data_IF_857592056094
#
_entry.id   IF_857592056094
#
_cell.length_a   1.000
_cell.length_b   1.000
_cell.length_c   1.000
_cell.angle_alpha   90.00
_cell.angle_beta   90.00
_cell.angle_gamma   90.00
#
_symmetry.space_group_name_H-M   'P 1'
#
loop_
_entity.id
_entity.type
_entity.pdbx_description
1 polymer ?
#
# COMPACT_ATOMS: atom_id res chain seq x y z
N UNK A 1 -37.82 31.57 -13.66
CA UNK A 1 -38.41 32.42 -12.25
C UNK A 1 -37.75 31.11 -10.41
N UNK A 2 -36.73 30.79 -9.80
CA UNK A 2 -36.97 30.72 -8.75
C UNK A 2 -36.17 29.63 -8.74
N UNK A 3 -35.00 29.04 -8.48
CA UNK A 3 -34.33 28.56 -7.39
C UNK A 3 -35.04 28.01 -6.11
N UNK A 4 -33.86 27.02 -5.61
CA UNK A 4 -32.44 26.61 -5.35
C UNK A 4 -32.28 25.41 -5.13
N UNK A 5 -31.15 25.14 -5.17
CA UNK A 5 -30.49 23.83 -4.42
C UNK A 5 -30.21 23.85 -2.78
N UNK A 6 -30.64 22.41 -2.97
CA UNK A 6 -30.00 22.08 -1.21
C UNK A 6 -28.81 21.83 -1.25
N UNK A 7 -27.74 23.15 -0.17
CA UNK A 7 -26.92 23.11 0.20
C UNK A 7 -26.97 21.50 1.54
N UNK A 8 -25.44 21.22 1.16
CA UNK A 8 -24.65 21.04 2.37
C UNK A 8 -22.91 21.07 2.43
N UNK A 9 -22.54 22.53 2.22
CA UNK A 9 -20.83 22.13 2.11
C UNK A 9 -20.77 23.17 3.37
N UNK A 10 -19.76 22.83 3.99
CA UNK A 10 -19.24 23.68 5.23
C UNK A 10 -19.57 22.99 6.43
N UNK A 11 -18.82 22.30 7.34
CA UNK A 11 -17.91 23.33 8.34
C UNK A 11 -17.17 21.63 8.96
N UNK A 12 -16.06 21.58 9.38
CA UNK A 12 -15.22 22.18 9.74
C UNK A 12 -13.83 21.40 9.50
N UNK A 13 -13.00 22.35 9.11
CA UNK A 13 -11.74 22.04 8.99
C UNK A 13 -11.30 22.82 10.88
N UNK A 14 -9.77 22.01 11.07
CA UNK A 14 -8.64 22.53 12.49
C UNK A 14 -9.77 21.92 13.44
N UNK A 15 -8.52 21.78 14.69
CA UNK A 15 -7.97 21.69 15.81
C UNK A 15 -7.18 20.45 15.96
N UNK A 16 -5.65 20.30 16.44
CA UNK A 16 -4.97 20.87 16.81
C UNK A 16 -3.52 20.01 16.86
N UNK A 17 -2.62 20.11 15.97
CA UNK A 17 -0.94 19.66 16.93
C UNK A 17 -0.54 20.14 18.28
N UNK A 18 -0.05 19.80 18.81
CA UNK A 18 1.52 20.20 19.54
C UNK A 18 0.88 19.94 21.40
N UNK A 19 1.35 18.22 21.63
CA UNK A 19 1.61 18.01 23.06
C UNK A 19 3.21 18.19 23.03
N UNK A 20 3.91 19.34 22.97
CA UNK A 20 5.35 19.57 23.71
C UNK A 20 5.04 19.56 25.21
N UNK A 21 4.70 19.42 26.31
CA UNK A 21 4.87 19.79 27.41
C UNK A 21 6.26 20.02 27.88
N UNK A 22 6.69 20.85 27.77
CA UNK A 22 8.11 21.45 28.59
C UNK A 22 7.25 22.36 29.57
N UNK A 23 6.98 22.53 31.26
CA UNK A 23 7.03 22.77 32.17
C UNK A 23 8.13 23.41 33.12
N UNK A 24 8.14 24.39 33.65
CA UNK A 24 9.23 25.29 34.13
C UNK A 24 9.92 25.07 35.14
N UNK A 25 10.96 25.71 35.22
CA UNK A 25 12.23 25.60 36.83
C UNK A 25 11.05 26.68 37.60
N UNK A 26 11.05 25.90 38.69
CA UNK A 26 10.57 26.53 39.68
C UNK A 26 11.65 26.70 40.96
N UNK A 27 12.62 27.84 41.18
CA UNK A 27 13.46 28.01 42.26
C UNK A 27 13.00 27.64 43.71
N UNK A 28 13.43 26.56 44.48
CA UNK A 28 13.16 27.40 46.05
C UNK A 28 14.59 27.07 46.65
N UNK A 29 15.07 27.89 46.93
CA UNK A 29 16.53 28.02 47.95
C UNK A 29 15.69 27.41 49.47
N UNK A 30 16.19 26.44 50.09
CA UNK A 30 16.19 26.12 51.32
C UNK A 30 17.53 25.21 51.92
N UNK A 31 18.18 26.18 52.59
CA UNK A 31 19.46 25.72 53.13
C UNK A 31 18.86 24.66 54.54
N UNK A 32 18.98 24.00 54.09
CA UNK A 32 19.64 23.07 55.49
C UNK A 32 20.81 22.30 55.33
N UNK A 33 21.75 22.65 56.35
CA UNK A 33 23.40 21.74 56.64
C UNK A 33 22.83 20.41 57.19
N UNK A 34 23.28 19.36 56.58
CA UNK A 34 23.48 18.20 57.28
C UNK A 34 24.42 17.28 56.70
N UNK A 35 25.45 17.65 57.32
CA UNK A 35 26.51 17.06 57.80
C UNK A 35 27.48 15.72 56.54
N UNK A 36 28.79 15.63 55.98
CA UNK A 36 28.66 14.72 54.90
C UNK A 36 29.14 13.51 55.30
N UNK A 37 27.78 12.24 54.40
CA UNK A 37 28.01 11.27 54.63
C UNK A 37 29.00 10.91 53.02
N UNK A 38 29.93 10.62 53.83
CA UNK A 38 30.88 10.19 52.52
C UNK A 38 30.55 9.05 51.94
N UNK A 39 30.01 9.48 50.68
CA UNK A 39 29.28 8.28 50.16
C UNK A 39 30.62 8.02 48.79
N UNK A 40 31.05 6.90 49.19
CA UNK A 40 32.23 5.57 47.91
C UNK A 40 31.63 6.18 47.12
N UNK A 41 32.31 6.90 46.39
CA UNK A 41 32.13 7.07 44.74
C UNK A 41 32.61 5.63 44.58
N UNK A 42 32.05 4.45 44.15
CA UNK A 42 32.98 3.52 43.13
C UNK A 42 32.96 4.11 42.23
N UNK A 43 34.63 4.51 42.38
CA UNK A 43 35.28 4.86 40.63
C UNK A 43 34.90 3.49 39.96
N UNK A 44 33.87 3.49 39.17
CA UNK A 44 34.24 3.27 37.81
C UNK A 44 35.83 3.11 37.35
N UNK A 45 36.60 2.70 37.42
CA UNK A 45 38.20 2.00 36.56
C UNK A 45 37.56 2.82 35.19
N UNK A 46 37.37 4.16 34.80
CA UNK A 46 37.31 4.34 33.66
C UNK A 46 38.55 3.60 32.81
N UNK A 47 38.51 2.58 32.16
CA UNK A 47 39.64 1.60 30.74
C UNK A 47 40.19 2.62 30.51
N UNK A 48 41.44 2.84 30.23
CA UNK A 48 42.39 3.43 29.90
C UNK A 48 41.88 4.53 28.18
N UNK A 49 41.51 5.39 28.58
CA UNK A 49 41.54 5.98 26.89
C UNK A 49 42.46 5.71 26.14
N UNK A 50 42.13 4.40 25.25
CA UNK A 50 42.75 4.25 23.92
C UNK A 50 42.35 5.18 22.69
N UNK A 51 43.00 6.17 22.07
CA UNK A 51 43.04 7.13 21.65
C UNK A 51 42.04 6.41 19.94
N UNK A 52 42.82 5.41 19.46
CA UNK A 52 42.21 4.07 19.11
C UNK A 52 40.99 4.09 18.55
N UNK A 53 40.34 3.34 19.93
CA UNK A 53 38.78 3.28 20.24
C UNK A 53 38.16 3.75 20.11
N UNK A 54 38.48 5.64 20.14
CA UNK A 54 37.34 6.69 19.52
C UNK A 54 37.50 6.87 18.03
N UNK A 55 38.79 6.45 17.35
CA UNK A 55 39.42 7.07 16.26
C UNK A 55 38.31 6.08 15.08
N UNK A 56 38.01 4.83 15.78
CA UNK A 56 37.16 4.10 15.03
C UNK A 56 35.77 4.18 15.24
N UNK A 57 35.35 4.51 16.15
CA UNK A 57 34.00 4.95 16.42
C UNK A 57 33.90 6.33 15.75
N UNK A 58 34.78 6.86 15.48
CA UNK A 58 34.70 8.46 14.44
C UNK A 58 34.63 8.38 12.88
N UNK A 59 35.45 7.19 12.60
CA UNK A 59 35.60 6.54 11.68
C UNK A 59 34.15 6.16 11.02
N UNK A 60 33.87 5.31 11.93
CA UNK A 60 32.20 4.46 11.09
C UNK A 60 31.00 5.61 11.46
N UNK A 61 31.05 6.74 12.63
CA UNK A 61 30.41 7.89 12.06
C UNK A 61 30.59 8.54 10.39
N UNK A 62 31.79 9.00 10.35
CA UNK A 62 32.31 9.78 9.34
C UNK A 62 31.47 8.80 8.09
N UNK A 63 31.85 7.38 7.84
CA UNK A 63 31.39 6.86 6.79
C UNK A 63 30.29 6.81 6.95
N UNK A 64 29.23 7.26 8.02
CA UNK A 64 27.88 7.42 7.49
C UNK A 64 27.15 8.86 7.58
N UNK A 65 27.53 9.70 7.85
CA UNK A 65 27.91 11.58 7.80
C UNK A 65 28.00 12.00 6.68
N UNK A 66 28.08 11.18 5.30
CA UNK A 66 28.45 11.41 4.24
C UNK A 66 27.22 11.74 3.14
N UNK A 67 26.31 12.32 3.15
CA UNK A 67 25.27 12.67 1.68
C UNK A 67 25.45 11.47 0.52
N UNK A 68 26.30 12.12 0.00
CA UNK A 68 26.45 11.27 -1.75
C UNK A 68 27.52 9.98 -1.43
N UNK A 69 27.84 10.05 -0.29
CA UNK A 69 29.21 8.85 -0.29
C UNK A 69 28.81 7.72 1.16
N UNK A 70 27.80 7.83 1.85
CA UNK A 70 27.42 6.75 2.68
C UNK A 70 28.19 5.51 2.38
N UNK A 71 28.69 4.94 3.24
CA UNK A 71 28.89 3.21 3.06
C UNK A 71 28.28 2.88 4.29
N UNK A 72 27.32 2.45 4.69
CA UNK A 72 26.48 1.46 5.81
C UNK A 72 27.60 0.23 6.17
N UNK A 73 28.00 -0.34 5.15
CA UNK A 73 28.64 -1.65 4.79
C UNK A 73 29.94 -1.50 5.56
N UNK A 74 30.56 -0.55 4.86
CA UNK A 74 31.84 -0.46 5.20
C UNK A 74 32.22 0.31 7.24
N UNK A 75 31.22 1.07 7.12
CA UNK A 75 30.60 1.70 8.86
C UNK A 75 30.07 0.52 9.74
N UNK A 76 29.89 -0.43 9.41
CA UNK A 76 29.27 -1.76 9.86
C UNK A 76 30.31 -2.36 10.09
N UNK A 77 31.42 -2.33 9.12
CA UNK A 77 32.21 -3.61 9.27
C UNK A 77 33.11 -2.90 10.44
N UNK A 78 33.84 -1.62 10.48
CA UNK A 78 34.74 -0.46 11.34
C UNK A 78 33.74 -0.71 12.89
N UNK A 79 32.47 -0.35 12.92
CA UNK A 79 32.00 -0.73 14.45
C UNK A 79 32.14 -2.00 14.78
N UNK A 80 31.91 -2.87 13.96
CA UNK A 80 32.85 -4.60 14.39
C UNK A 80 33.85 -4.81 14.97
N UNK A 81 34.86 -3.95 14.22
CA UNK A 81 36.51 -4.33 14.66
C UNK A 81 36.45 -3.49 15.55
N UNK A 82 35.85 -2.18 15.82
CA UNK A 82 35.81 -1.72 17.44
C UNK A 82 35.38 -2.58 18.56
N UNK A 83 34.16 -3.61 18.63
CA UNK A 83 33.46 -4.09 19.24
C UNK A 83 34.53 -5.49 19.73
N UNK A 84 35.63 -5.86 18.59
CA UNK A 84 36.23 -7.00 18.50
C UNK A 84 37.76 -6.54 19.13
N UNK A 85 38.00 -5.54 18.88
CA UNK A 85 40.03 -5.09 19.58
C UNK A 85 39.46 -4.43 20.67
N UNK A 86 38.15 -3.88 21.15
CA UNK A 86 38.30 -3.01 22.52
C UNK A 86 36.87 -3.57 23.30
N UNK A 87 36.64 -5.20 23.36
CA UNK A 87 35.14 -4.96 24.32
C UNK A 87 35.23 -4.95 25.28
N UNK A 88 35.94 -3.82 26.15
CA UNK A 88 35.25 -3.12 27.40
C UNK A 88 35.61 -1.72 27.41
N UNK A 89 35.77 -1.20 26.05
CA UNK A 89 35.52 0.21 25.31
C UNK A 89 34.12 0.49 26.11
N UNK A 90 34.27 2.37 26.70
CA UNK A 90 32.95 2.62 26.57
C UNK A 90 31.92 3.11 25.26
N UNK A 91 32.33 2.99 24.04
CA UNK A 91 32.02 3.20 23.14
C UNK A 91 30.98 2.04 22.24
N UNK A 92 31.71 0.57 23.23
CA UNK A 92 31.16 -0.47 22.57
C UNK A 92 28.83 -0.52 22.50
N UNK A 93 28.41 0.20 23.27
CA UNK A 93 27.18 0.33 23.21
C UNK A 93 26.83 1.33 22.53
N UNK A 94 27.34 2.35 21.62
CA UNK A 94 27.45 2.93 20.38
C UNK A 94 27.07 2.25 19.30
N UNK A 95 28.27 1.39 19.15
CA UNK A 95 28.67 0.79 18.13
C UNK A 95 28.01 -0.15 17.73
N UNK A 96 27.26 -0.94 19.07
CA UNK A 96 26.49 -2.02 18.73
C UNK A 96 25.53 -1.22 18.38
N UNK A 97 24.57 -0.16 18.74
CA UNK A 97 23.36 0.34 18.30
C UNK A 97 23.51 0.67 16.88
N UNK A 98 24.70 1.45 16.64
CA UNK A 98 24.96 1.37 14.86
C UNK A 98 24.96 0.33 14.61
N UNK A 99 25.49 -0.45 14.75
CA UNK A 99 25.36 -1.95 13.81
C UNK A 99 24.19 -2.31 13.56
N UNK A 100 23.44 -2.37 14.32
CA UNK A 100 21.39 -2.75 14.90
C UNK A 100 20.80 -1.59 13.85
N UNK A 101 21.32 -0.12 13.75
CA UNK A 101 20.53 0.81 13.27
C UNK A 101 20.61 0.65 11.62
N UNK A 102 21.75 0.39 10.60
CA UNK A 102 22.64 -0.27 9.93
C UNK A 102 21.74 -1.62 9.49
N UNK A 103 21.98 -2.52 10.04
CA UNK A 103 20.75 -3.36 9.73
C UNK A 103 19.36 -3.71 9.49
N UNK A 104 18.86 -2.91 10.62
CA UNK A 104 17.49 -2.17 10.68
C UNK A 104 17.06 -1.57 9.22
N UNK A 105 18.34 -0.45 8.80
CA UNK A 105 17.69 0.07 7.49
C UNK A 105 17.79 -0.33 6.52
N UNK A 106 19.03 -1.24 6.16
CA UNK A 106 19.06 -2.23 5.14
C UNK A 106 17.69 -3.44 5.06
N UNK A 107 17.27 -3.63 6.26
CA UNK A 107 16.01 -4.36 5.86
C UNK A 107 15.07 -3.59 5.26
N UNK A 108 14.72 -2.58 6.23
CA UNK A 108 13.80 -1.67 5.66
C UNK A 108 13.60 -1.36 3.95
N UNK A 109 14.58 -0.71 3.99
CA UNK A 109 14.84 -0.91 2.54
C UNK A 109 14.72 -1.78 1.53
N UNK A 110 15.01 -3.01 1.82
CA UNK A 110 14.87 -3.94 0.87
C UNK A 110 13.19 -4.30 1.73
N UNK A 111 12.90 -4.36 1.97
CA UNK A 111 11.04 -5.10 2.13
C UNK A 111 10.39 -3.40 1.28
N UNK A 112 10.43 -2.64 1.74
CA UNK A 112 9.97 -1.61 0.32
C UNK A 112 10.62 -1.41 -1.01
N UNK A 113 11.84 -2.12 -1.04
CA UNK A 113 11.89 -2.32 -3.03
C UNK A 113 11.10 -3.35 -3.05
N UNK A 114 10.81 -4.57 -2.09
CA UNK A 114 10.09 -6.06 -2.06
C UNK A 114 8.27 -5.46 -1.95
N UNK A 115 8.07 -4.52 -1.71
CA UNK A 115 6.48 -3.99 -1.61
C UNK A 115 6.16 -3.56 -2.79
N UNK A 116 6.84 -2.64 -3.20
CA UNK A 116 7.24 -1.74 -4.65
C UNK A 116 6.82 -2.68 -5.89
N UNK A 117 7.81 -3.94 -5.85
CA UNK A 117 7.22 -4.63 -6.75
C UNK A 117 6.27 -5.74 -6.67
N UNK A 118 5.68 -5.52 -5.68
CA UNK A 118 4.93 -6.28 -5.76
C UNK A 118 3.69 -5.31 -5.76
N UNK A 119 3.64 -4.39 -5.86
CA UNK A 119 2.23 -3.25 -6.09
C UNK A 119 2.79 -3.05 -7.33
N UNK A 120 3.45 -3.23 -7.94
CA UNK A 120 3.89 -2.64 -9.74
C UNK A 120 3.30 -4.14 -10.37
N UNK A 121 3.19 -5.18 -9.64
CA UNK A 121 2.72 -6.53 -10.56
C UNK A 121 1.27 -6.71 -10.02
N UNK A 122 0.36 -5.98 -9.14
CA UNK A 122 -0.41 -5.94 -9.21
C UNK A 122 -1.60 -4.47 -9.76
N UNK A 123 -0.46 -4.12 -10.15
CA UNK A 123 -1.42 -2.98 -11.05
C UNK A 123 -1.60 -3.47 -12.36
N UNK A 124 -0.29 -4.17 -12.64
CA UNK A 124 -0.33 -4.82 -13.96
C UNK A 124 -1.37 -5.78 -14.44
N UNK A 125 -1.36 -6.66 -13.33
CA UNK A 125 -2.78 -7.47 -13.14
C UNK A 125 -4.34 -6.52 -12.81
N UNK A 126 -4.33 -6.04 -11.99
CA UNK A 126 -5.33 -5.19 -12.45
C UNK A 126 -5.55 -4.47 -13.85
N UNK A 127 -4.89 -3.89 -14.40
CA UNK A 127 -4.45 -3.73 -15.98
C UNK A 127 -5.15 -4.40 -17.08
N UNK A 128 -4.86 -5.82 -16.54
CA UNK A 128 -5.15 -6.96 -17.60
C UNK A 128 -6.12 -7.38 -17.28
N UNK A 129 -6.95 -7.36 -16.06
CA UNK A 129 -8.47 -8.10 -15.80
C UNK A 129 -9.71 -6.48 -16.30
N UNK A 130 -8.92 -5.34 -16.09
CA UNK A 130 -9.93 -4.63 -16.65
C UNK A 130 -9.77 -5.05 -18.35
N UNK A 131 -8.62 -5.18 -19.03
CA UNK A 131 -8.66 -5.08 -20.28
C UNK A 131 -9.58 -6.32 -20.57
N UNK A 132 -9.55 -7.24 -19.96
CA UNK A 132 -10.30 -8.42 -20.03
C UNK A 132 -12.04 -8.00 -20.07
N UNK A 133 -11.98 -7.77 -18.90
CA UNK A 133 -13.30 -7.19 -18.69
C UNK A 133 -14.00 -6.46 -19.73
N UNK A 134 -13.46 -5.48 -19.91
CA UNK A 134 -13.97 -4.61 -20.96
C UNK A 134 -14.24 -5.74 -22.30
N UNK A 135 -13.12 -6.35 -22.77
CA UNK A 135 -13.69 -7.59 -24.11
C UNK A 135 -14.86 -7.99 -23.39
N UNK A 136 -14.66 -8.72 -22.72
CA UNK A 136 -16.05 -9.33 -22.24
C UNK A 136 -17.34 -8.76 -22.40
N UNK A 137 -17.77 -7.86 -21.85
CA UNK A 137 -18.47 -6.56 -21.88
C UNK A 137 -19.13 -6.30 -23.16
N UNK A 138 -18.17 -6.07 -24.08
CA UNK A 138 -18.23 -5.98 -25.97
C UNK A 138 -18.45 -7.29 -26.27
N UNK A 139 -18.08 -8.23 -26.04
CA UNK A 139 -18.66 -9.41 -26.61
C UNK A 139 -19.77 -10.09 -26.03
N UNK A 140 -20.49 -9.54 -24.66
CA UNK A 140 -21.23 -9.92 -24.41
C UNK A 140 -22.75 -9.07 -25.12
N UNK A 141 -22.27 -7.88 -25.46
CA UNK A 141 -23.27 -6.72 -26.13
C UNK A 141 -23.48 -7.26 -27.59
N UNK A 142 -22.32 -7.88 -28.34
CA UNK A 142 -22.58 -8.18 -29.87
C UNK A 142 -23.27 -9.55 -29.42
N UNK A 143 -23.36 -10.48 -29.03
CA UNK A 143 -23.73 -11.49 -29.10
C UNK A 143 -25.33 -11.47 -28.36
N UNK A 144 -25.82 -10.35 -27.18
CA UNK A 144 -27.14 -9.80 -27.04
C UNK A 144 -27.58 -9.71 -28.38
N UNK A 145 -27.21 -8.57 -28.40
CA UNK A 145 -27.70 -7.66 -30.30
C UNK A 145 -27.85 -9.32 -31.42
N UNK A 146 -26.98 -10.10 -31.17
CA UNK A 146 -27.09 -11.17 -32.50
C UNK A 146 -28.07 -11.60 -32.40
N UNK A 147 -28.33 -12.52 -30.75
CA UNK A 147 -29.52 -13.34 -29.96
C UNK A 147 -30.86 -12.77 -30.46
N UNK A 148 -30.62 -11.30 -29.97
CA UNK A 148 -32.18 -10.33 -30.39
C UNK A 148 -32.66 -10.90 -31.76
N UNK A 149 -31.86 -10.33 -32.62
CA UNK A 149 -32.00 -10.09 -33.78
C UNK A 149 -31.94 -11.26 -34.57
N UNK A 150 -31.62 -12.60 -34.33
CA UNK A 150 -32.02 -13.88 -34.79
C UNK A 150 -34.01 -14.20 -33.91
N UNK A 151 -33.69 -14.05 -32.57
CA UNK A 151 -35.22 -14.21 -32.49
C UNK A 151 -36.54 -13.23 -33.22
N UNK A 152 -36.09 -11.96 -33.58
CA UNK A 152 -37.03 -10.60 -34.14
C UNK A 152 -36.91 -11.73 -35.71
N UNK A 153 -36.21 -12.60 -36.49
CA UNK A 153 -36.57 -13.31 -37.52
C UNK A 153 -36.84 -14.43 -36.97
N UNK A 154 -37.04 -15.37 -36.11
CA UNK A 154 -37.32 -16.27 -36.18
C UNK A 154 -39.30 -16.32 -35.75
N UNK A 155 -39.28 -15.00 -35.13
CA UNK A 155 -40.94 -14.85 -34.28
C UNK A 155 -41.29 -14.18 -36.06
N UNK A 156 -41.07 -13.24 -36.55
CA UNK A 156 -41.53 -13.08 -37.70
C UNK A 156 -41.63 -14.28 -38.83
N UNK A 157 -40.83 -15.17 -38.87
CA UNK A 157 -41.35 -16.42 -39.54
C UNK A 157 -41.83 -17.61 -39.45
N UNK A 158 -42.05 -17.50 -37.98
CA UNK A 158 -43.04 -18.03 -37.26
C UNK A 158 -44.92 -17.59 -37.37
N UNK A 159 -44.72 -15.81 -37.63
CA UNK A 159 -46.16 -15.81 -38.08
C UNK A 159 -46.55 -15.63 -39.37
N UNK A 160 -45.68 -15.62 -40.11
CA UNK A 160 -45.90 -15.98 -41.41
C UNK A 160 -46.23 -17.15 -42.05
N UNK A 161 -45.49 -18.52 -41.30
CA UNK A 161 -46.07 -19.50 -41.07
C UNK A 161 -47.44 -19.74 -40.42
N UNK A 162 -47.73 -19.53 -39.44
CA UNK A 162 -48.93 -19.30 -39.15
C UNK A 162 -50.03 -19.06 -39.50
N UNK A 163 -49.59 -17.86 -40.85
CA UNK A 163 -50.58 -17.53 -41.47
C UNK A 163 -50.94 -18.42 -42.71
N UNK A 164 -49.58 -18.72 -43.28
CA UNK A 164 -49.48 -19.53 -44.52
C UNK A 164 -50.55 -21.03 -44.32
N UNK A 165 -50.30 -21.59 -43.12
CA UNK A 165 -50.99 -22.34 -42.38
C UNK A 165 -52.23 -22.21 -42.53
N UNK A 166 -52.97 -20.92 -42.11
CA UNK A 166 -54.77 -20.49 -41.70
C UNK A 166 -55.13 -20.69 -43.23
N UNK A 167 -54.40 -20.06 -44.49
CA UNK A 167 -54.70 -19.73 -45.68
C UNK A 167 -54.62 -21.35 -46.35
N UNK A 168 -53.76 -22.31 -45.86
CA UNK A 168 -53.37 -23.60 -46.74
C UNK A 168 -55.25 -24.35 -46.40
N UNK A 169 -55.20 -24.61 -44.95
CA UNK A 169 -56.53 -25.11 -43.91
C UNK A 169 -58.10 -24.63 -44.49
N UNK A 170 -57.85 -23.19 -45.12
CA UNK A 170 -59.26 -22.39 -45.96
C UNK A 170 -59.11 -22.78 -47.24
N UNK A 171 -58.47 -23.17 -47.56
CA UNK A 171 -58.33 -23.37 -49.59
C UNK A 171 -58.68 -24.88 -49.02
N UNK A 172 -58.25 -25.62 -48.44
CA UNK A 172 -58.43 -27.02 -48.05
C UNK A 172 -59.73 -27.54 -47.69
N UNK A 173 -60.85 -26.62 -47.46
CA UNK A 173 -62.06 -26.66 -46.78
C UNK A 173 -62.83 -26.41 -48.44
N UNK A 174 -62.60 -25.21 -49.33
CA UNK A 174 -63.21 -24.62 -50.18
C UNK A 174 -62.83 -25.85 -51.37
N UNK A 175 -62.04 -26.78 -50.98
CA UNK A 175 -61.60 -28.06 -52.16
C UNK A 175 -62.63 -28.87 -51.60
N UNK A 176 -62.96 -29.43 -50.27
CA UNK A 176 -63.37 -30.09 -50.10
C UNK A 176 -65.25 -29.53 -50.13
N UNK A 177 -65.82 -28.52 -50.32
CA UNK A 177 -66.63 -28.14 -50.54
C UNK A 177 -67.28 -28.31 -52.60
N UNK A 178 -66.09 -28.00 -52.94
CA UNK A 178 -66.52 -28.49 -54.07
C UNK A 178 -66.47 -29.56 -55.19
N UNK A 179 -65.51 -30.45 -54.38
CA UNK A 179 -65.94 -31.61 -54.19
C UNK A 179 -67.04 -32.70 -54.04
N UNK A 180 -67.54 -32.17 -52.63
CA UNK A 180 -69.11 -32.53 -52.09
C UNK A 180 -70.11 -31.86 -53.46
N UNK A 181 -69.54 -31.00 -54.40
CA UNK A 181 -70.83 -29.95 -54.97
C UNK A 181 -71.22 -31.37 -55.87
N UNK A 182 -69.35 -31.49 -56.65
CA UNK A 182 -69.66 -32.58 -57.98
C UNK A 182 -69.55 -33.90 -57.73
N UNK A 183 -70.12 -34.23 -56.39
CA UNK A 183 -70.35 -36.20 -56.38
C UNK A 183 -72.05 -36.07 -55.78
#
# INVERSE_FOLDING_TARGET
MRCLPIAHAGIFTLLLLAGCATAPTVEKKTEIRSEPVEKQVEKKVASPLTVEDFDLLYEGVALLGRPDRSDPTKARSVFASLLQHYPKSRWRSAAETFIRLIDETEASREKSRHDHLLLDKAQEERAKALRENDHLRKTIRDLTEKHQAEKTVLTQENELLKNDLQRLKALEIELQKRERMLR
#
